data_IF_640126042803
#
_entry.id   IF_640126042803
#
_cell.length_a   1.000
_cell.length_b   1.000
_cell.length_c   1.000
_cell.angle_alpha   90.00
_cell.angle_beta   90.00
_cell.angle_gamma   90.00
#
_symmetry.space_group_name_H-M   'P 1'
#
loop_
_entity.id
_entity.type
_entity.pdbx_description
1 polymer ?
#
# COMPACT_ATOMS: atom_id res chain seq x y z
N UNK A 1 -9.82 10.92 -30.48
CA UNK A 1 -8.63 10.48 -29.34
C UNK A 1 -7.88 10.35 -30.28
N UNK A 2 -7.46 9.90 -31.32
CA UNK A 2 -5.86 9.28 -31.74
C UNK A 2 -5.47 11.40 -32.12
N UNK A 3 -5.82 12.01 -32.38
CA UNK A 3 -5.06 13.10 -32.53
C UNK A 3 -4.80 14.00 -30.98
N UNK A 4 -5.52 13.84 -30.01
CA UNK A 4 -5.04 14.29 -28.63
C UNK A 4 -4.03 13.13 -27.98
N UNK A 5 -3.71 12.03 -28.16
CA UNK A 5 -2.69 10.98 -27.96
C UNK A 5 -1.62 11.24 -28.68
N UNK A 6 -1.61 11.96 -30.05
CA UNK A 6 -0.02 12.52 -30.72
C UNK A 6 0.17 13.60 -30.44
N UNK A 7 -0.76 14.48 -29.92
CA UNK A 7 -0.10 15.83 -29.42
C UNK A 7 0.21 16.07 -28.09
N UNK A 8 -0.42 15.51 -27.35
CA UNK A 8 -0.30 14.75 -25.86
C UNK A 8 1.46 14.19 -25.80
N UNK A 9 1.25 12.98 -26.62
CA UNK A 9 2.74 12.77 -26.41
C UNK A 9 3.98 13.40 -26.98
N UNK A 10 3.83 14.02 -28.32
CA UNK A 10 4.86 15.15 -28.61
C UNK A 10 5.26 15.73 -27.48
N UNK A 11 4.27 16.80 -26.78
CA UNK A 11 4.70 17.78 -25.71
C UNK A 11 5.47 16.86 -24.62
N UNK A 12 5.15 15.31 -24.40
CA UNK A 12 5.62 14.77 -22.85
C UNK A 12 6.61 13.46 -22.99
N UNK A 13 6.79 13.56 -24.24
CA UNK A 13 7.95 12.38 -25.26
C UNK A 13 9.24 12.17 -23.96
N UNK A 14 9.40 13.28 -24.36
CA UNK A 14 11.20 13.13 -23.05
C UNK A 14 10.50 12.38 -21.96
N UNK A 15 9.52 13.30 -20.97
CA UNK A 15 9.29 12.21 -19.69
C UNK A 15 8.57 11.30 -19.81
N UNK A 16 8.05 11.03 -21.18
CA UNK A 16 7.83 9.30 -21.02
C UNK A 16 8.46 8.40 -21.26
N UNK A 17 9.33 8.57 -22.14
CA UNK A 17 10.35 7.96 -22.35
C UNK A 17 10.83 7.52 -21.00
N UNK A 18 11.36 8.51 -20.48
CA UNK A 18 12.10 8.13 -19.41
C UNK A 18 11.48 7.53 -18.62
N UNK A 19 10.31 7.91 -17.93
CA UNK A 19 9.98 6.88 -17.34
C UNK A 19 9.65 5.88 -17.47
N UNK A 20 9.39 5.37 -18.47
CA UNK A 20 9.35 4.00 -19.25
C UNK A 20 11.01 2.98 -19.36
N UNK A 21 12.09 3.85 -19.48
CA UNK A 21 13.21 3.15 -19.70
C UNK A 21 13.34 3.27 -18.00
N UNK A 22 13.07 4.05 -17.05
CA UNK A 22 13.42 3.80 -15.72
C UNK A 22 12.83 2.66 -15.23
N UNK A 23 11.62 2.41 -15.79
CA UNK A 23 10.58 0.88 -15.57
C UNK A 23 11.07 -0.20 -15.69
N UNK A 24 11.63 -0.23 -17.27
CA UNK A 24 12.49 -1.37 -17.80
C UNK A 24 13.61 -1.43 -16.52
N UNK A 25 14.80 -0.56 -16.62
CA UNK A 25 16.02 -0.55 -15.73
C UNK A 25 15.54 -1.35 -14.45
N UNK A 26 14.51 -0.77 -13.69
CA UNK A 26 13.94 -1.32 -12.14
C UNK A 26 13.23 -2.74 -12.60
N UNK A 27 12.78 -3.14 -13.46
CA UNK A 27 12.69 -4.25 -14.02
C UNK A 27 13.53 -5.42 -13.84
N UNK A 28 14.55 -4.90 -14.95
CA UNK A 28 16.30 -5.64 -14.69
C UNK A 28 17.05 -5.56 -13.76
N UNK A 29 17.25 -4.71 -13.11
CA UNK A 29 17.93 -4.54 -11.59
C UNK A 29 17.19 -5.17 -10.30
N UNK A 30 15.51 -5.42 -10.23
CA UNK A 30 14.87 -6.52 -9.39
C UNK A 30 15.07 -7.65 -9.90
N UNK A 31 15.35 -8.47 -10.88
CA UNK A 31 15.99 -9.52 -11.35
C UNK A 31 16.67 -10.20 -10.74
N UNK A 32 18.28 -9.41 -11.29
CA UNK A 32 19.60 -9.49 -10.51
C UNK A 32 19.28 -9.29 -9.02
N UNK A 33 18.82 -8.22 -8.52
CA UNK A 33 18.70 -8.15 -7.00
C UNK A 33 18.15 -9.53 -6.31
N UNK A 34 17.16 -10.02 -7.14
CA UNK A 34 16.58 -11.09 -6.79
C UNK A 34 17.43 -12.45 -6.26
N UNK A 35 18.64 -12.59 -7.38
CA UNK A 35 19.24 -13.59 -7.51
C UNK A 35 20.44 -13.06 -6.57
N UNK A 36 20.93 -12.20 -6.02
CA UNK A 36 21.95 -11.75 -5.37
C UNK A 36 21.37 -11.82 -3.85
N UNK A 37 19.87 -11.47 -3.41
CA UNK A 37 19.67 -11.77 -2.04
C UNK A 37 19.66 -13.28 -1.94
N UNK A 38 19.11 -14.23 -2.66
CA UNK A 38 18.88 -15.34 -2.61
C UNK A 38 20.36 -16.24 -2.76
N UNK A 39 21.38 -15.93 -3.10
CA UNK A 39 22.79 -16.22 -2.91
C UNK A 39 23.72 -16.01 -1.78
N UNK A 40 23.09 -15.28 -1.28
CA UNK A 40 23.31 -14.20 -0.11
C UNK A 40 22.65 -15.25 1.15
N UNK A 41 21.18 -15.39 0.75
CA UNK A 41 20.80 -16.18 2.00
C UNK A 41 21.24 -17.78 1.38
N UNK A 42 21.87 -18.47 0.59
CA UNK A 42 22.26 -19.51 0.50
C UNK A 42 23.51 -19.55 1.06
N UNK A 43 24.13 -18.67 1.09
CA UNK A 43 25.58 -18.81 1.68
C UNK A 43 25.20 -18.80 2.90
N UNK A 44 24.18 -17.96 3.54
CA UNK A 44 24.26 -18.62 5.20
C UNK A 44 23.65 -19.23 5.44
N UNK A 45 22.64 -19.77 4.84
CA UNK A 45 22.08 -21.28 5.15
C UNK A 45 23.58 -22.48 5.03
N UNK A 46 24.19 -22.10 4.35
CA UNK A 46 25.27 -23.36 4.22
C UNK A 46 26.17 -22.99 5.07
N UNK A 47 26.18 -21.50 5.55
CA UNK A 47 27.29 -21.39 6.67
C UNK A 47 26.73 -21.62 8.13
N UNK A 48 25.92 -21.34 8.42
CA UNK A 48 25.43 -21.23 9.67
C UNK A 48 24.75 -22.24 10.23
N UNK A 49 23.86 -23.16 9.07
CA UNK A 49 23.29 -24.78 9.50
C UNK A 49 24.26 -25.62 8.95
N UNK A 50 24.03 -26.94 9.78
CA UNK A 50 24.15 -28.15 9.73
C UNK A 50 23.68 -29.40 10.16
N UNK A 51 23.69 -30.63 9.32
CA UNK A 51 23.28 -31.82 9.89
C UNK A 51 22.93 -32.42 11.31
N UNK A 52 24.28 -32.20 12.07
CA UNK A 52 24.50 -32.59 13.34
C UNK A 52 23.71 -31.20 14.11
N UNK A 53 23.64 -30.75 14.63
CA UNK A 53 22.72 -29.09 14.81
C UNK A 53 21.57 -29.87 14.50
N UNK A 54 21.12 -29.49 13.46
CA UNK A 54 19.34 -29.79 13.50
C UNK A 54 19.38 -30.80 14.26
N UNK A 55 19.85 -32.41 13.67
CA UNK A 55 19.24 -33.37 14.87
C UNK A 55 19.55 -33.57 15.95
N UNK A 56 20.30 -32.70 16.92
CA UNK A 56 20.44 -32.25 18.17
C UNK A 56 19.16 -31.57 18.86
N UNK A 57 18.63 -30.63 17.59
CA UNK A 57 17.28 -29.67 17.49
C UNK A 57 16.22 -30.44 17.92
N UNK A 58 16.02 -31.34 16.84
CA UNK A 58 14.81 -32.40 16.40
C UNK A 58 15.11 -32.97 17.55
N UNK A 59 15.64 -33.99 17.89
CA UNK A 59 15.96 -34.88 18.90
C UNK A 59 15.70 -34.15 20.51
N UNK A 60 16.12 -32.97 20.97
CA UNK A 60 15.63 -32.71 22.03
C UNK A 60 14.31 -32.39 22.19
N UNK A 61 13.68 -31.41 21.28
CA UNK A 61 11.82 -31.72 21.02
C UNK A 61 11.06 -33.06 21.30
N UNK A 62 11.83 -33.97 20.59
CA UNK A 62 11.09 -35.32 20.67
C UNK A 62 11.14 -36.07 21.98
N UNK A 63 12.46 -35.29 23.02
CA UNK A 63 12.72 -36.07 24.16
C UNK A 63 12.06 -35.39 25.24
N UNK A 64 11.44 -34.01 24.74
CA UNK A 64 10.88 -33.08 25.26
C UNK A 64 9.60 -32.56 25.01
N UNK A 65 8.56 -33.62 25.04
CA UNK A 65 7.32 -33.09 24.54
C UNK A 65 6.35 -32.09 24.69
N UNK A 66 6.37 -32.07 26.10
CA UNK A 66 5.25 -31.16 26.68
C UNK A 66 5.95 -30.30 27.67
N UNK A 67 7.30 -29.27 27.06
CA UNK A 67 8.22 -28.46 26.98
C UNK A 67 7.30 -27.31 26.50
N UNK A 68 7.27 -26.10 27.48
CA UNK A 68 6.73 -24.67 26.57
C UNK A 68 7.99 -24.13 26.32
N UNK A 69 7.75 -24.03 25.02
CA UNK A 69 8.95 -23.28 23.90
C UNK A 69 9.76 -21.90 24.03
N UNK A 70 8.90 -21.02 25.13
CA UNK A 70 9.12 -19.97 25.04
C UNK A 70 9.15 -19.69 26.36
N UNK A 71 9.12 -20.43 27.56
CA UNK A 71 9.18 -20.43 29.00
C UNK A 71 10.08 -20.53 29.35
N UNK A 72 11.01 -21.09 28.49
CA UNK A 72 12.08 -22.06 29.06
C UNK A 72 13.95 -21.21 28.29
N UNK A 73 14.71 -20.38 28.52
CA UNK A 73 15.97 -20.18 27.98
C UNK A 73 16.46 -21.15 27.77
N UNK A 74 16.30 -21.04 25.75
CA UNK A 74 17.05 -22.23 25.30
C UNK A 74 18.62 -21.65 24.86
N UNK A 75 19.59 -22.60 24.84
CA UNK A 75 20.50 -22.76 23.97
C UNK A 75 20.46 -22.15 22.79
N UNK A 76 21.73 -20.69 22.09
CA UNK A 76 21.20 -19.99 20.96
C UNK A 76 21.08 -20.73 19.65
N UNK A 77 22.09 -21.93 19.73
CA UNK A 77 21.89 -22.98 18.59
C UNK A 77 20.30 -23.17 18.25
N UNK A 78 19.46 -23.75 19.53
CA UNK A 78 18.42 -24.19 19.45
C UNK A 78 17.36 -23.43 19.00
N UNK A 79 17.86 -21.97 19.71
CA UNK A 79 17.04 -20.26 19.23
C UNK A 79 16.90 -20.47 17.99
N UNK A 80 18.00 -20.62 17.06
CA UNK A 80 18.17 -20.36 15.92
C UNK A 80 17.42 -21.42 15.04
N UNK A 81 17.35 -22.34 14.98
CA UNK A 81 16.36 -23.02 14.38
C UNK A 81 14.99 -23.30 14.47
N UNK A 82 14.64 -22.97 16.34
CA UNK A 82 13.26 -22.79 16.21
C UNK A 82 12.59 -21.22 15.46
N UNK A 83 13.50 -20.62 15.46
CA UNK A 83 13.26 -19.24 14.53
C UNK A 83 13.02 -19.41 13.23
N UNK A 84 13.94 -20.77 12.48
CA UNK A 84 13.47 -21.09 11.15
C UNK A 84 12.74 -22.06 10.91
N UNK A 85 12.04 -22.69 12.09
CA UNK A 85 10.97 -23.68 11.72
C UNK A 85 9.75 -23.32 12.01
N UNK A 86 8.89 -22.68 10.92
CA UNK A 86 7.90 -22.37 10.60
C UNK A 86 6.61 -23.80 11.35
N UNK A 87 5.75 -22.98 12.27
CA UNK A 87 5.29 -23.56 13.03
C UNK A 87 4.06 -24.41 12.07
N UNK A 88 3.37 -25.25 12.58
CA UNK A 88 2.29 -26.12 11.37
C UNK A 88 1.41 -25.62 11.90
N UNK A 89 0.39 -25.27 10.76
CA UNK A 89 -0.59 -24.45 10.72
C UNK A 89 -2.02 -24.87 11.59
N UNK A 90 -1.63 -26.36 11.61
CA UNK A 90 -2.68 -26.55 12.46
C UNK A 90 -2.23 -26.39 14.36
N UNK A 91 -1.38 -25.86 14.52
CA UNK A 91 -1.33 -25.54 16.02
C UNK A 91 -1.08 -23.89 16.39
N UNK A 92 -1.70 -23.51 15.10
CA UNK A 92 -1.98 -21.36 15.46
C UNK A 92 -2.95 -21.44 16.49
N UNK A 93 -4.12 -22.39 16.63
CA UNK A 93 -5.37 -21.94 17.35
C UNK A 93 -4.65 -22.17 18.84
N UNK A 94 -3.46 -22.85 19.15
CA UNK A 94 -2.98 -23.22 20.26
C UNK A 94 -2.23 -21.99 22.01
N UNK A 95 -2.86 -21.68 22.28
CA UNK A 95 -2.62 -20.99 23.52
C UNK A 95 -1.26 -20.84 23.55
N UNK A 96 -0.42 -22.06 23.52
CA UNK A 96 0.95 -22.22 23.81
C UNK A 96 1.43 -22.92 22.83
N UNK A 97 2.94 -23.18 22.68
CA UNK A 97 3.73 -24.18 21.62
C UNK A 97 4.32 -24.68 22.85
N UNK A 98 4.17 -26.31 22.10
CA UNK A 98 4.66 -27.37 23.17
C UNK A 98 5.78 -28.05 22.43
N UNK A 99 6.89 -28.50 22.85
CA UNK A 99 7.78 -29.50 22.20
C UNK A 99 7.62 -30.23 21.12
N UNK A 100 6.62 -31.16 21.53
CA UNK A 100 6.10 -31.70 20.37
C UNK A 100 5.54 -31.36 19.25
N UNK A 101 4.93 -29.74 19.42
CA UNK A 101 4.55 -28.87 18.04
C UNK A 101 5.61 -28.89 17.04
N UNK A 102 6.47 -28.68 17.43
CA UNK A 102 7.80 -28.14 16.85
C UNK A 102 8.49 -29.19 16.35
N UNK A 103 8.66 -30.40 17.08
CA UNK A 103 8.97 -31.83 16.73
C UNK A 103 8.04 -32.08 15.32
N UNK A 104 6.95 -32.30 15.13
CA UNK A 104 6.31 -32.73 14.14
C UNK A 104 5.98 -31.39 13.14
N UNK A 105 6.76 -30.34 13.35
CA UNK A 105 6.39 -29.16 12.34
C UNK A 105 7.74 -29.11 11.28
N UNK A 106 9.03 -29.35 12.48
CA UNK A 106 10.26 -29.60 11.92
C UNK A 106 10.36 -31.14 10.91
N UNK A 107 10.83 -31.04 9.46
CA UNK A 107 11.38 -32.34 9.00
C UNK A 107 12.15 -33.13 9.57
N UNK A 108 12.16 -34.17 8.82
CA UNK A 108 12.27 -35.58 9.45
C UNK A 108 13.74 -35.25 9.00
N UNK A 109 14.15 -35.03 8.05
CA UNK A 109 16.11 -35.07 7.77
C UNK A 109 16.32 -33.55 7.26
N UNK A 110 17.45 -33.23 7.41
CA UNK A 110 18.52 -31.62 7.21
C UNK A 110 18.25 -31.63 6.02
N UNK A 111 17.96 -32.65 4.63
CA UNK A 111 18.01 -32.25 3.61
C UNK A 111 16.77 -31.38 3.33
N UNK A 112 15.91 -32.17 3.43
CA UNK A 112 14.26 -31.18 3.57
C UNK A 112 14.15 -30.10 4.08
N UNK A 113 14.70 -29.96 5.09
CA UNK A 113 14.97 -28.82 5.84
C UNK A 113 15.75 -27.61 5.67
N UNK A 114 16.71 -28.33 4.85
CA UNK A 114 17.76 -27.07 4.19
C UNK A 114 17.11 -26.42 2.70
N UNK A 115 16.35 -27.89 1.91
CA UNK A 115 15.88 -27.31 0.59
C UNK A 115 14.53 -26.47 1.24
N UNK A 116 13.81 -26.44 2.28
CA UNK A 116 12.33 -25.83 2.22
C UNK A 116 13.14 -24.38 2.83
N UNK A 117 14.10 -23.89 3.75
CA UNK A 117 14.81 -22.94 3.60
C UNK A 117 15.16 -22.03 2.54
N UNK A 118 15.86 -22.60 1.62
CA UNK A 118 16.51 -21.95 0.44
C UNK A 118 15.34 -21.81 -0.64
N UNK A 119 13.69 -22.57 -0.54
CA UNK A 119 12.59 -21.98 -1.29
C UNK A 119 12.45 -20.62 -1.06
N UNK A 120 12.18 -20.33 -2.74
CA UNK A 120 12.25 -18.57 -2.88
C UNK A 120 11.30 -18.15 -2.33
N UNK A 121 10.15 -19.13 -2.36
CA UNK A 121 8.49 -18.71 -2.27
C UNK A 121 8.33 -19.19 -1.11
N UNK A 122 8.09 -18.80 -0.08
CA UNK A 122 7.54 -19.35 1.07
C UNK A 122 6.22 -20.47 1.37
N UNK A 123 6.30 -21.21 1.91
CA UNK A 123 5.12 -21.90 1.99
C UNK A 123 3.81 -21.16 2.48
N UNK A 124 2.62 -21.52 2.16
CA UNK A 124 1.62 -20.20 2.50
C UNK A 124 1.45 -20.36 3.85
N UNK A 125 1.82 -18.75 4.44
CA UNK A 125 1.78 -18.03 5.58
C UNK A 125 0.03 -17.65 5.77
N UNK A 126 -0.44 -17.38 6.82
CA UNK A 126 -1.77 -16.68 7.14
C UNK A 126 -1.96 -15.19 6.61
N UNK A 127 -0.76 -14.44 6.73
CA UNK A 127 -0.52 -13.28 6.42
C UNK A 127 0.31 -13.00 4.85
N UNK A 128 -0.61 -12.25 3.93
CA UNK A 128 -0.40 -12.15 2.44
C UNK A 128 0.47 -10.95 2.43
N UNK A 129 1.58 -11.19 2.10
CA UNK A 129 2.64 -10.12 2.13
C UNK A 129 3.51 -10.05 1.14
N UNK A 130 3.48 -9.04 -0.11
CA UNK A 130 4.31 -8.64 -0.92
C UNK A 130 6.26 -9.11 -1.20
N UNK A 131 6.39 -9.02 0.21
CA UNK A 131 7.79 -9.29 0.59
C UNK A 131 8.17 -10.44 1.41
N UNK A 132 9.17 -11.25 1.25
CA UNK A 132 9.61 -12.15 2.63
C UNK A 132 11.36 -12.07 3.12
N UNK A 133 10.85 -11.12 4.59
CA UNK A 133 11.95 -11.13 5.29
C UNK A 133 12.44 -12.68 6.13
N UNK A 134 13.87 -12.62 5.27
CA UNK A 134 13.86 -13.72 6.47
C UNK A 134 15.27 -13.33 7.27
N UNK A 135 15.66 -13.84 8.43
CA UNK A 135 16.57 -13.42 9.00
C UNK A 135 17.53 -14.95 9.92
N UNK A 136 19.02 -14.84 9.74
CA UNK A 136 19.59 -16.61 10.26
C UNK A 136 20.76 -15.29 11.03
N UNK A 137 20.95 -16.08 12.33
CA UNK A 137 21.82 -15.55 13.47
C UNK A 137 22.78 -16.26 13.20
N UNK A 138 24.06 -16.17 13.23
CA UNK A 138 25.09 -16.91 13.67
C UNK A 138 25.28 -16.90 15.52
N UNK A 139 25.46 -17.98 15.81
CA UNK A 139 25.70 -19.05 17.24
C UNK A 139 26.63 -17.71 17.72
N UNK A 140 26.30 -17.07 18.99
CA UNK A 140 27.13 -16.10 19.39
C UNK A 140 27.83 -14.94 19.11
N UNK A 141 27.28 -14.43 17.91
CA UNK A 141 28.00 -12.86 17.44
C UNK A 141 26.49 -11.96 17.22
N UNK A 142 26.27 -11.16 17.92
CA UNK A 142 25.49 -10.18 17.87
C UNK A 142 25.59 -9.65 16.63
N UNK A 143 26.80 -9.29 16.33
CA UNK A 143 27.36 -8.89 14.83
C UNK A 143 26.71 -9.43 12.86
N UNK A 144 26.68 -10.89 13.48
CA UNK A 144 26.58 -11.44 11.75
C UNK A 144 24.57 -11.66 11.62
N UNK A 145 23.73 -10.96 11.97
CA UNK A 145 22.69 -11.11 11.78
C UNK A 145 22.83 -11.23 9.73
N UNK A 146 22.14 -12.31 9.40
CA UNK A 146 22.08 -12.24 7.50
C UNK A 146 20.19 -12.00 7.00
N UNK A 147 20.10 -10.38 7.30
CA UNK A 147 19.10 -9.89 6.68
C UNK A 147 19.12 -10.38 5.38
N UNK A 148 17.74 -10.85 4.25
CA UNK A 148 17.94 -10.73 3.29
C UNK A 148 15.82 -10.68 2.83
N UNK A 149 15.51 -9.72 1.93
CA UNK A 149 14.45 -9.36 1.63
C UNK A 149 14.27 -10.14 -0.15
N UNK A 150 12.87 -11.16 -0.25
CA UNK A 150 12.46 -11.41 -1.28
C UNK A 150 11.40 -11.01 -1.56
N UNK A 151 11.49 -10.42 -3.26
CA UNK A 151 10.55 -9.72 -3.68
C UNK A 151 9.56 -10.81 -4.18
N UNK A 152 8.35 -10.78 -3.82
CA UNK A 152 7.55 -12.51 -3.87
C UNK A 152 6.34 -11.95 -5.22
N UNK A 153 6.56 -10.48 -5.33
CA UNK A 153 5.43 -10.21 -6.79
C UNK A 153 6.05 -9.28 -7.62
N UNK A 154 7.47 -9.21 -7.43
CA UNK A 154 8.26 -8.51 -8.51
C UNK A 154 8.01 -6.49 -8.37
N UNK A 155 7.41 -6.20 -9.69
CA UNK A 155 7.48 -4.74 -10.26
C UNK A 155 6.00 -4.37 -9.48
N UNK A 156 5.56 -5.31 -9.53
CA UNK A 156 3.80 -4.92 -9.12
C UNK A 156 3.93 -5.12 -7.22
N UNK A 157 5.07 -4.55 -6.61
CA UNK A 157 4.71 -4.30 -4.93
C UNK A 157 4.32 -2.56 -5.04
N UNK A 158 3.01 -2.71 -4.19
CA UNK A 158 2.49 -1.39 -3.73
C UNK A 158 3.17 -0.16 -4.01
N UNK A 159 4.13 0.07 -2.82
CA UNK A 159 5.19 1.12 -3.28
C UNK A 159 6.01 1.53 -4.53
N UNK A 160 5.72 0.96 -5.69
CA UNK A 160 6.27 0.59 -6.83
C UNK A 160 5.88 1.49 -7.28
N UNK A 161 3.82 0.71 -7.60
CA UNK A 161 2.96 0.91 -8.37
C UNK A 161 2.51 2.59 -8.00
N UNK A 162 2.18 3.08 -6.85
CA UNK A 162 2.25 4.39 -6.48
C UNK A 162 3.41 4.92 -6.76
N UNK A 163 4.67 4.95 -7.20
CA UNK A 163 5.40 5.84 -7.93
C UNK A 163 4.90 6.66 -8.75
N UNK A 164 3.89 5.36 -9.86
CA UNK A 164 3.23 6.12 -10.91
C UNK A 164 2.48 7.01 -10.78
N UNK A 165 1.19 6.56 -9.59
CA UNK A 165 0.32 7.43 -9.46
C UNK A 165 0.74 8.86 -9.05
N UNK A 166 1.90 9.16 -8.27
CA UNK A 166 2.53 10.34 -7.85
C UNK A 166 2.60 10.83 -9.30
N UNK A 167 3.35 10.19 -10.01
CA UNK A 167 3.60 10.72 -10.89
C UNK A 167 2.77 11.40 -11.88
N UNK A 168 1.72 10.70 -11.62
CA UNK A 168 0.29 10.77 -12.93
C UNK A 168 -0.08 12.20 -11.98
N UNK A 169 -0.22 12.75 -10.66
CA UNK A 169 -0.45 13.58 -9.76
C UNK A 169 0.60 14.87 -10.19
N UNK A 170 1.27 14.74 -10.33
CA UNK A 170 2.76 15.80 -10.43
C UNK A 170 2.64 16.20 -11.90
N UNK A 171 2.33 14.97 -13.20
CA UNK A 171 2.33 15.94 -14.11
C UNK A 171 1.02 16.31 -14.74
N UNK A 172 -0.46 16.05 -13.55
CA UNK A 172 -1.44 16.80 -13.85
C UNK A 172 -1.45 17.98 -13.46
N UNK A 173 -0.59 18.53 -11.86
CA UNK A 173 0.10 20.00 -11.64
C UNK A 173 0.74 20.77 -12.39
N UNK A 174 1.64 19.72 -13.38
CA UNK A 174 2.95 20.33 -14.19
C UNK A 174 2.01 20.72 -15.43
N UNK A 175 1.14 20.13 -15.67
CA UNK A 175 -0.06 20.16 -17.32
C UNK A 175 -0.93 21.38 -16.81
N UNK A 176 -1.68 21.34 -15.65
CA UNK A 176 -2.17 22.93 -15.74
C UNK A 176 -1.34 24.19 -15.27
N UNK A 177 -0.21 24.07 -14.28
CA UNK A 177 0.68 25.39 -14.36
C UNK A 177 1.07 25.97 -15.51
N UNK A 178 1.75 25.00 -16.67
CA UNK A 178 1.99 25.49 -17.96
C UNK A 178 0.79 25.37 -19.13
N UNK A 179 -0.54 25.62 -18.58
CA UNK A 179 -1.76 25.48 -19.23
C UNK A 179 -1.85 24.41 -20.47
N UNK A 180 -1.07 23.46 -20.14
CA UNK A 180 -0.92 22.31 -21.63
C UNK A 180 -3.00 21.93 -21.80
N UNK A 181 -3.22 21.91 -20.74
CA UNK A 181 -4.46 20.59 -20.46
C UNK A 181 -5.44 21.50 -21.46
N UNK A 182 -5.55 22.96 -21.08
CA UNK A 182 -6.28 24.51 -21.44
C UNK A 182 -6.09 24.55 -23.08
N UNK A 183 -4.44 24.48 -24.06
CA UNK A 183 -3.93 24.35 -24.83
C UNK A 183 -4.66 23.42 -26.00
N UNK A 184 -4.12 22.28 -25.71
CA UNK A 184 -4.79 20.98 -26.45
C UNK A 184 -6.43 21.08 -25.97
N UNK A 185 -6.82 21.68 -25.39
CA UNK A 185 -8.51 21.44 -25.10
C UNK A 185 -9.09 22.54 -25.99
N UNK A 186 -8.48 23.48 -26.04
CA UNK A 186 -8.96 24.73 -27.01
C UNK A 186 -8.60 24.03 -28.35
N UNK A 187 -7.96 23.87 -28.96
CA UNK A 187 -7.75 23.38 -30.71
C UNK A 187 -8.91 22.10 -30.80
N UNK A 188 -8.88 21.27 -29.67
CA UNK A 188 -9.95 19.74 -29.95
C UNK A 188 -11.29 19.70 -29.17
N UNK A 189 -11.29 20.97 -28.66
CA UNK A 189 -13.42 20.93 -27.95
C UNK A 189 -13.48 19.98 -27.26
N UNK A 190 -12.54 20.10 -26.26
CA UNK A 190 -12.72 19.20 -25.11
C UNK A 190 -11.70 18.49 -24.06
N UNK A 191 -11.49 19.04 -22.52
CA UNK A 191 -10.66 18.93 -21.68
C UNK A 191 -10.61 17.27 -21.32
N UNK A 192 -11.77 16.74 -21.09
CA UNK A 192 -11.85 16.00 -20.46
C UNK A 192 -11.21 14.52 -21.58
N UNK A 193 -10.98 14.62 -22.73
CA UNK A 193 -10.05 13.49 -23.27
C UNK A 193 -8.57 14.00 -23.09
N UNK A 194 -7.94 15.02 -22.53
CA UNK A 194 -7.03 15.13 -22.39
C UNK A 194 -6.54 14.32 -21.12
N UNK A 195 -7.52 14.45 -19.93
CA UNK A 195 -7.32 13.50 -18.87
C UNK A 195 -7.46 12.37 -18.80
N UNK A 196 -8.25 11.60 -19.78
CA UNK A 196 -7.91 10.18 -20.21
C UNK A 196 -6.83 9.66 -21.00
N UNK A 197 -6.27 10.65 -21.87
CA UNK A 197 -5.12 10.53 -22.04
C UNK A 197 -3.68 10.75 -21.38
N UNK A 198 -3.86 11.56 -20.42
CA UNK A 198 -2.83 11.49 -18.99
C UNK A 198 -2.46 10.58 -17.98
N UNK A 199 -3.78 9.57 -17.90
CA UNK A 199 -4.59 8.78 -16.89
C UNK A 199 -3.80 7.89 -18.17
N UNK A 200 -3.57 7.50 -19.08
CA UNK A 200 -3.42 6.23 -19.66
C UNK A 200 -1.94 6.34 -20.06
N UNK A 201 -1.04 7.63 -20.09
CA UNK A 201 0.60 7.67 -20.26
C UNK A 201 0.84 7.65 -18.98
N UNK A 202 0.21 8.03 -17.75
CA UNK A 202 1.41 8.43 -16.70
C UNK A 202 0.82 6.90 -15.26
N UNK A 203 -0.37 6.39 -15.90
CA UNK A 203 -0.55 5.13 -15.07
C UNK A 203 -1.15 4.02 -15.69
N UNK A 204 -1.79 3.99 -16.85
CA UNK A 204 -2.70 3.08 -17.57
C UNK A 204 -1.52 2.06 -18.49
N UNK A 205 -0.36 2.83 -19.08
CA UNK A 205 0.97 2.12 -19.70
C UNK A 205 2.19 1.48 -18.25
N UNK A 206 2.11 2.37 -17.77
CA UNK A 206 3.10 1.59 -16.77
C UNK A 206 3.17 0.51 -15.94
N UNK A 207 1.18 0.88 -15.64
CA UNK A 207 0.63 -0.91 -14.63
C UNK A 207 0.83 -1.87 -15.39
N UNK A 208 0.68 -1.91 -17.36
CA UNK A 208 0.25 -2.85 -17.84
C UNK A 208 1.70 -3.58 -17.90
N UNK A 209 3.12 -2.41 -18.25
CA UNK A 209 4.08 -3.13 -18.34
C UNK A 209 4.76 -3.50 -16.68
N UNK A 210 4.34 -2.87 -15.61
CA UNK A 210 4.79 -3.29 -14.82
C UNK A 210 4.31 -5.00 -14.28
N UNK A 211 3.50 -5.20 -14.81
CA UNK A 211 2.45 -6.36 -14.92
C UNK A 211 3.30 -7.21 -15.40
N UNK A 212 3.44 -7.33 -16.78
CA UNK A 212 4.19 -7.77 -17.99
C UNK A 212 5.76 -8.29 -17.31
N UNK A 213 6.20 -7.22 -16.93
CA UNK A 213 7.81 -7.22 -16.40
C UNK A 213 7.65 -8.19 -15.33
N UNK A 214 6.61 -8.23 -14.08
CA UNK A 214 6.41 -9.00 -12.66
C UNK A 214 6.05 -10.59 -13.53
N UNK A 215 5.65 -10.82 -14.53
CA UNK A 215 5.31 -11.96 -15.45
C UNK A 215 6.49 -12.62 -15.71
N UNK A 216 6.95 -11.52 -16.77
CA UNK A 216 8.57 -11.83 -17.18
C UNK A 216 9.83 -12.22 -16.15
N UNK A 217 9.93 -11.44 -15.04
CA UNK A 217 10.66 -11.82 -13.79
C UNK A 217 10.32 -12.87 -13.09
N UNK A 218 9.15 -13.43 -13.11
CA UNK A 218 8.74 -14.88 -12.47
C UNK A 218 9.13 -16.27 -13.10
N UNK A 219 8.93 -16.04 -14.62
CA UNK A 219 9.20 -16.73 -15.71
C UNK A 219 11.17 -17.37 -15.77
N UNK A 220 11.59 -15.72 -15.81
CA UNK A 220 12.78 -15.49 -15.90
C UNK A 220 14.07 -16.28 -14.57
N UNK A 221 13.47 -15.92 -13.39
CA UNK A 221 13.90 -16.08 -12.14
C UNK A 221 14.63 -17.41 -12.27
N UNK A 222 14.44 -18.69 -12.84
CA UNK A 222 15.14 -19.97 -12.75
C UNK A 222 16.58 -19.55 -13.39
N UNK A 223 16.90 -18.89 -14.28
CA UNK A 223 17.86 -18.43 -14.60
C UNK A 223 18.84 -18.04 -13.83
N UNK A 224 18.54 -17.21 -12.87
CA UNK A 224 19.02 -16.50 -10.86
C UNK A 224 19.38 -17.56 -10.52
N UNK A 225 18.39 -18.63 -10.16
CA UNK A 225 17.88 -19.64 -8.99
C UNK A 225 17.76 -20.89 -9.28
N UNK A 226 18.82 -21.78 -8.88
CA UNK A 226 17.66 -23.48 -9.18
C UNK A 226 17.30 -23.80 -9.35
N UNK A 227 16.29 -24.31 -10.43
CA UNK A 227 14.88 -24.78 -10.61
C UNK A 227 13.96 -25.34 -8.98
N UNK A 228 15.26 -26.39 -8.17
CA UNK A 228 14.21 -26.76 -7.38
C UNK A 228 13.80 -26.11 -6.12
N UNK A 229 14.42 -24.80 -6.26
CA UNK A 229 13.95 -23.96 -4.90
C UNK A 229 13.21 -22.78 -5.64
N UNK A 230 12.76 -22.93 -6.54
CA UNK A 230 11.73 -22.01 -7.19
C UNK A 230 10.08 -22.69 -7.78
N UNK A 231 9.27 -22.89 -6.58
CA UNK A 231 8.38 -23.03 -6.90
C UNK A 231 6.96 -22.32 -6.74
N UNK A 232 6.80 -21.56 -8.27
CA UNK A 232 5.64 -20.69 -8.02
C UNK A 232 4.37 -20.95 -7.33
N UNK A 233 4.29 -19.90 -6.63
CA UNK A 233 2.83 -20.38 -6.05
C UNK A 233 1.54 -18.91 -7.07
N UNK A 234 1.10 -19.91 -8.37
CA UNK A 234 0.47 -18.44 -9.25
C UNK A 234 -0.83 -17.96 -8.31
N UNK A 235 -1.77 -18.46 -7.90
CA UNK A 235 -2.71 -18.32 -6.84
C UNK A 235 -2.19 -16.98 -6.21
N UNK A 236 -1.45 -17.37 -5.19
CA UNK A 236 -0.74 -16.29 -4.27
C UNK A 236 -0.06 -15.10 -4.95
N UNK A 237 0.49 -15.05 -5.87
CA UNK A 237 0.98 -14.03 -6.80
C UNK A 237 -0.37 -12.90 -7.29
N UNK A 238 -1.13 -13.71 -7.72
CA UNK A 238 -2.28 -13.28 -8.54
C UNK A 238 -3.21 -12.29 -7.48
N UNK A 239 -3.31 -12.64 -6.01
CA UNK A 239 -3.89 -12.33 -5.32
C UNK A 239 -3.51 -11.23 -4.63
N UNK A 240 -1.93 -11.51 -4.71
CA UNK A 240 -1.52 -9.99 -3.92
C UNK A 240 -0.86 -8.76 -5.10
N UNK A 241 -1.15 -9.70 -5.86
CA UNK A 241 -0.83 -8.33 -7.26
C UNK A 241 -1.91 -7.90 -7.55
N UNK A 242 -3.23 -8.68 -7.46
CA UNK A 242 -4.26 -7.76 -7.83
C UNK A 242 -5.04 -6.85 -6.40
N UNK A 243 -4.17 -7.25 -4.97
CA UNK A 243 -4.44 -5.99 -4.01
C UNK A 243 -4.14 -4.79 -4.47
N UNK A 244 -2.51 -4.98 -5.09
CA UNK A 244 -1.91 -3.96 -5.08
C UNK A 244 -2.20 -3.05 -6.34
N UNK A 245 -2.72 -3.88 -7.42
CA UNK A 245 -3.14 -3.36 -8.12
C UNK A 245 -4.45 -2.18 -8.08
N UNK A 246 -5.41 -2.85 -7.69
CA UNK A 246 -6.59 -2.59 -7.06
C UNK A 246 -6.38 -1.03 -5.77
N UNK A 247 -5.19 -1.16 -5.36
CA UNK A 247 -5.44 0.24 -4.53
C UNK A 247 -4.55 1.40 -5.09
N UNK A 248 -3.67 1.07 -6.47
CA UNK A 248 -2.96 1.69 -7.23
C UNK A 248 -3.61 2.84 -7.80
N UNK A 249 -4.88 1.94 -8.81
CA UNK A 249 -5.89 2.14 -9.50
C UNK A 249 -7.29 2.96 -8.67
N UNK A 250 -7.31 2.75 -7.57
CA UNK A 250 -8.21 3.92 -6.21
C UNK A 250 -7.35 5.08 -6.11
N UNK A 251 -5.96 4.76 -6.18
CA UNK A 251 -5.63 5.90 -5.61
C UNK A 251 -5.70 6.89 -7.22
N UNK A 252 -5.44 6.42 -8.16
CA UNK A 252 -5.65 7.02 -9.48
C UNK A 252 -6.69 7.56 -9.49
N UNK A 253 -7.56 6.74 -9.50
CA UNK A 253 -9.05 7.46 -9.81
C UNK A 253 -9.17 8.57 -8.81
N UNK A 254 -8.92 8.67 -7.52
CA UNK A 254 -8.94 9.30 -6.37
C UNK A 254 -8.01 10.75 -6.85
N UNK A 255 -6.86 10.93 -7.15
CA UNK A 255 -6.12 12.00 -7.77
C UNK A 255 -7.06 12.41 -8.89
N UNK A 256 -7.79 11.85 -9.81
CA UNK A 256 -8.71 12.26 -10.84
C UNK A 256 -9.50 12.90 -10.32
N UNK A 257 -10.36 12.54 -9.70
CA UNK A 257 -11.58 13.26 -8.68
C UNK A 257 -11.29 14.35 -8.04
N UNK A 258 -9.86 14.33 -7.14
CA UNK A 258 -9.54 15.67 -6.62
C UNK A 258 -9.25 17.19 -7.56
N UNK A 259 -8.49 16.43 -8.58
CA UNK A 259 -8.48 17.11 -10.18
C UNK A 259 -9.59 17.26 -10.55
N UNK A 260 -10.60 16.94 -10.68
CA UNK A 260 -12.10 17.40 -11.26
C UNK A 260 -12.56 18.33 -10.15
N UNK A 261 -12.27 18.01 -8.64
CA UNK A 261 -12.98 18.78 -8.33
C UNK A 261 -12.56 20.30 -7.77
N UNK A 262 -10.86 20.02 -7.36
CA UNK A 262 -9.97 21.29 -6.79
C UNK A 262 -9.78 21.89 -7.96
N UNK A 263 -9.17 23.64 -7.50
CA UNK A 263 -9.37 24.38 -8.66
C UNK A 263 -7.89 24.47 -9.23
N UNK A 264 -7.24 25.36 -8.24
CA UNK A 264 -5.73 25.50 -8.27
C UNK A 264 -4.37 24.35 -8.19
N UNK A 265 -3.19 24.31 -8.59
CA UNK A 265 -2.36 23.36 -8.60
C UNK A 265 -1.71 23.25 -7.09
N UNK A 266 -1.82 24.48 -6.54
CA UNK A 266 -1.05 24.24 -4.75
C UNK A 266 -2.07 23.71 -3.85
N UNK A 267 -3.70 23.82 -4.34
CA UNK A 267 -4.54 23.33 -3.88
C UNK A 267 -4.66 21.83 -3.76
N UNK A 268 -4.71 21.21 -4.71
CA UNK A 268 -4.51 19.74 -5.24
C UNK A 268 -3.43 19.26 -4.90
N UNK A 269 -2.45 19.51 -4.14
CA UNK A 269 -1.51 18.75 -2.86
C UNK A 269 -1.65 18.82 -1.84
N UNK A 270 -2.16 20.19 -1.56
CA UNK A 270 -3.14 20.15 0.02
C UNK A 270 -4.20 19.35 0.27
N UNK A 271 -4.86 19.45 -0.52
CA UNK A 271 -6.37 18.12 -0.55
C UNK A 271 -5.76 17.08 -0.90
N UNK A 272 -5.05 16.76 -1.37
CA UNK A 272 -5.02 15.29 -1.42
C UNK A 272 -3.84 14.88 -0.48
N UNK A 273 -2.80 15.79 0.38
CA UNK A 273 -1.88 15.13 1.11
C UNK A 273 -3.07 15.39 2.87
N UNK A 274 -3.81 16.24 2.70
CA UNK A 274 -4.44 16.37 4.17
C UNK A 274 -5.71 15.31 3.89
N UNK A 275 -6.36 15.44 2.65
CA UNK A 275 -7.50 14.17 2.52
C UNK A 275 -7.05 12.87 3.19
N UNK A 276 -6.11 12.50 2.78
CA UNK A 276 -6.02 10.81 3.04
C UNK A 276 -5.82 10.46 4.21
N UNK A 277 -4.70 11.02 5.16
CA UNK A 277 -5.04 10.99 6.58
C UNK A 277 -6.70 11.24 7.02
N UNK A 278 -7.30 12.24 6.63
CA UNK A 278 -8.44 12.33 7.46
C UNK A 278 -9.49 11.84 7.00
N UNK A 279 -9.10 11.14 5.82
CA UNK A 279 -10.10 9.57 5.51
C UNK A 279 -9.91 8.68 5.94
N UNK A 280 -8.80 8.67 6.21
CA UNK A 280 -8.16 7.11 6.77
C UNK A 280 -8.47 6.77 8.80
N UNK A 281 -8.41 8.11 9.21
CA UNK A 281 -8.61 8.32 10.49
C UNK A 281 -10.48 8.16 10.48
N UNK A 282 -11.05 8.92 9.88
CA UNK A 282 -12.80 8.55 10.07
C UNK A 282 -13.11 7.68 9.65
N UNK A 283 -12.56 6.79 8.98
CA UNK A 283 -13.14 5.45 8.60
C UNK A 283 -12.58 4.63 9.71
N UNK A 284 -11.36 4.74 10.38
CA UNK A 284 -10.77 3.76 11.39
C UNK A 284 -12.04 4.20 13.00
N UNK A 285 -12.41 5.58 12.96
CA UNK A 285 -13.28 5.23 14.12
C UNK A 285 -14.83 5.09 13.80
N UNK A 286 -14.98 5.44 12.12
CA UNK A 286 -16.40 4.97 12.15
C UNK A 286 -16.41 3.00 12.16
N UNK A 287 -15.47 2.35 12.23
CA UNK A 287 -15.32 0.58 11.98
C UNK A 287 -15.53 0.56 13.68
N UNK A 288 -14.65 1.57 14.25
CA UNK A 288 -14.70 1.13 16.06
C UNK A 288 -16.70 1.67 16.41
N UNK A 289 -17.14 2.42 15.57
CA UNK A 289 -18.76 2.39 16.01
C UNK A 289 -19.47 1.26 15.41
N UNK A 290 -18.97 0.83 14.49
CA UNK A 290 -19.84 -0.66 14.34
C UNK A 290 -19.34 -1.19 14.76
N UNK A 291 -20.24 -1.97 16.06
CA UNK A 291 -20.08 -2.86 17.06
C UNK A 291 -20.29 -4.18 16.27
N UNK A 292 -20.75 -4.20 15.07
CA UNK A 292 -21.86 -5.27 14.49
C UNK A 292 -20.81 -6.22 13.71
N UNK A 293 -20.21 -6.96 14.78
CA UNK A 293 -19.09 -8.21 14.04
C UNK A 293 -19.17 -8.29 12.47
N UNK A 294 -20.96 -8.95 11.71
CA UNK A 294 -20.70 -9.57 10.47
C UNK A 294 -20.22 -8.43 9.82
N UNK A 295 -20.92 -7.01 9.70
CA UNK A 295 -19.94 -6.45 8.78
C UNK A 295 -18.85 -5.78 8.71
N UNK A 296 -18.09 -5.76 10.03
CA UNK A 296 -16.58 -5.78 9.94
C UNK A 296 -16.32 -6.98 9.54
N UNK A 297 -16.75 -8.30 9.48
CA UNK A 297 -16.01 -9.07 9.19
C UNK A 297 -15.74 -9.17 7.22
N UNK A 298 -17.37 -8.57 7.00
CA UNK A 298 -17.52 -8.42 5.74
C UNK A 298 -16.45 -7.59 4.87
N UNK A 299 -16.09 -6.29 5.70
CA UNK A 299 -15.23 -5.26 5.25
C UNK A 299 -14.01 -5.56 5.81
N UNK A 300 -13.40 -6.92 6.31
CA UNK A 300 -11.54 -7.04 6.11
C UNK A 300 -12.21 -8.73 5.05
N UNK A 301 -12.65 -9.16 4.83
CA UNK A 301 -12.74 -10.19 3.96
C UNK A 301 -13.29 -10.11 2.37
N UNK A 302 -13.80 -9.20 1.97
CA UNK A 302 -14.20 -8.59 0.94
C UNK A 302 -12.87 -8.24 0.06
N UNK A 303 -12.20 -8.40 -1.04
CA UNK A 303 -10.86 -8.63 -1.97
C UNK A 303 -11.21 -6.50 -2.13
N UNK A 304 -9.88 -5.99 -2.28
CA UNK A 304 -9.55 -4.63 -2.56
C UNK A 304 -10.30 -4.32 -3.95
N UNK A 305 -10.71 -5.70 -5.14
CA UNK A 305 -10.61 -5.26 -6.27
C UNK A 305 -12.24 -5.32 -6.33
N UNK A 306 -12.94 -6.02 -5.35
CA UNK A 306 -14.36 -5.10 -5.25
C UNK A 306 -14.56 -3.69 -4.95
N UNK A 307 -13.67 -3.31 -4.02
CA UNK A 307 -14.26 -1.78 -3.35
C UNK A 307 -13.23 -0.72 -4.84
N UNK A 308 -12.64 -1.27 -5.47
CA UNK A 308 -12.06 -0.90 -6.80
C UNK A 308 -13.30 -0.92 -7.68
N UNK A 309 -13.90 -1.84 -8.11
CA UNK A 309 -15.01 -1.62 -8.89
C UNK A 309 -16.31 -0.52 -8.21
N UNK A 310 -16.49 -0.86 -7.02
CA UNK A 310 -17.35 -0.31 -6.67
C UNK A 310 -17.54 1.09 -6.62
N UNK A 311 -15.70 1.58 -6.21
CA UNK A 311 -15.19 2.80 -6.27
C UNK A 311 -15.39 3.48 -7.96
N UNK A 312 -14.81 2.96 -8.66
CA UNK A 312 -14.52 3.71 -10.13
C UNK A 312 -16.31 3.42 -10.58
N UNK A 313 -17.46 2.46 -10.47
CA UNK A 313 -18.78 3.36 -10.79
C UNK A 313 -18.88 4.23 -10.08
N UNK A 314 -18.78 4.60 -9.05
CA UNK A 314 -19.07 5.96 -8.66
C UNK A 314 -18.84 7.10 -9.22
N UNK A 315 -17.26 7.06 -8.40
CA UNK A 315 -16.17 7.96 -8.87
C UNK A 315 -15.95 8.53 -10.65
N UNK A 316 -15.98 7.75 -11.42
CA UNK A 316 -15.44 7.98 -12.82
C UNK A 316 -16.57 8.71 -13.06
N UNK A 317 -17.86 8.52 -13.43
CA UNK A 317 -19.46 9.07 -13.64
C UNK A 317 -18.86 10.80 -13.26
N UNK A 318 -18.69 10.73 -11.89
CA UNK A 318 -18.60 12.14 -11.04
C UNK A 318 -17.59 12.74 -11.83
N UNK A 319 -16.21 12.46 -12.11
CA UNK A 319 -15.21 12.81 -12.32
C UNK A 319 -15.73 13.12 -14.06
N UNK A 320 -16.34 12.86 -15.01
CA UNK A 320 -16.47 12.57 -16.21
C UNK A 320 -17.63 13.87 -16.32
N UNK A 321 -18.18 14.44 -15.16
CA UNK A 321 -19.67 15.49 -14.98
C UNK A 321 -18.85 16.53 -14.64
N UNK A 322 -17.73 16.84 -13.95
CA UNK A 322 -17.23 17.62 -13.13
C UNK A 322 -15.82 18.14 -14.74
N UNK A 323 -15.72 17.41 -15.25
CA UNK A 323 -14.65 17.74 -16.59
C UNK A 323 -15.39 18.38 -17.66
N UNK A 324 -16.33 17.54 -17.54
CA UNK A 324 -17.15 18.55 -19.05
C UNK A 324 -17.55 19.98 -18.80
N UNK A 325 -17.64 20.14 -17.30
CA UNK A 325 -17.86 22.15 -16.98
C UNK A 325 -16.92 23.07 -16.93
N UNK A 326 -15.89 22.04 -16.78
CA UNK A 326 -13.94 22.56 -16.90
C UNK A 326 -13.99 24.48 -18.03
N UNK A 327 -13.77 25.60 -16.71
CA UNK A 327 -13.39 27.05 -17.27
C UNK A 327 -12.06 27.40 -17.31
N UNK A 328 -11.10 28.16 -17.37
CA UNK A 328 -10.29 28.74 -16.96
C UNK A 328 -10.14 29.38 -15.45
N UNK A 329 -11.38 29.94 -15.26
CA UNK A 329 -12.07 30.91 -14.27
C UNK A 329 -12.36 29.97 -13.30
N UNK A 330 -12.83 29.06 -13.27
CA UNK A 330 -13.27 27.60 -12.60
C UNK A 330 -11.74 27.37 -11.85
N UNK A 331 -10.69 27.14 -12.52
CA UNK A 331 -9.43 26.73 -12.14
C UNK A 331 -8.35 27.66 -11.15
N UNK A 332 -9.25 28.96 -11.59
CA UNK A 332 -9.03 30.16 -9.85
C UNK A 332 -9.42 29.71 -9.03
N UNK A 333 -10.75 28.94 -8.72
CA UNK A 333 -11.21 28.67 -7.16
C UNK A 333 -10.66 27.41 -6.42
N UNK A 334 -10.84 27.35 -5.32
CA UNK A 334 -10.53 26.04 -4.68
C UNK A 334 -11.24 25.13 -4.62
N UNK A 335 -12.77 25.20 -4.96
CA UNK A 335 -13.38 24.30 -5.26
C UNK A 335 -14.15 24.64 -7.01
N UNK A 336 -13.85 24.18 -7.79
CA UNK A 336 -14.06 24.45 -9.56
C UNK A 336 -15.64 24.65 -9.35
N UNK A 337 -16.34 23.85 -9.00
CA UNK A 337 -18.09 24.20 -9.22
C UNK A 337 -18.46 24.99 -7.97
N UNK A 338 -19.22 26.31 -8.18
CA UNK A 338 -19.85 26.81 -6.55
C UNK A 338 -20.92 26.11 -6.21
N UNK A 339 -21.51 25.49 -6.95
CA UNK A 339 -22.85 24.44 -6.84
C UNK A 339 -22.27 23.23 -5.73
N UNK A 340 -20.87 23.03 -5.32
CA UNK A 340 -20.39 21.74 -4.95
C UNK A 340 -19.08 22.33 -3.59
N UNK A 341 -19.19 23.86 -3.68
CA UNK A 341 -18.55 24.09 -2.20
C UNK A 341 -19.14 24.33 -1.37
N UNK A 342 -20.36 24.29 -0.82
CA UNK A 342 -21.13 23.74 0.19
C UNK A 342 -21.11 22.74 0.64
N UNK A 343 -21.70 21.69 -0.16
CA UNK A 343 -21.73 20.31 0.17
C UNK A 343 -20.03 19.78 0.44
N UNK A 344 -19.12 20.23 -0.30
CA UNK A 344 -17.92 19.79 0.44
C UNK A 344 -17.28 19.98 1.55
N UNK A 345 -17.47 21.32 1.80
CA UNK A 345 -17.23 21.84 2.84
C UNK A 345 -18.08 21.36 4.00
N UNK A 346 -19.25 20.88 3.85
CA UNK A 346 -19.96 20.44 5.12
C UNK A 346 -19.50 18.97 5.42
N UNK A 347 -18.82 18.15 4.16
CA UNK A 347 -18.35 16.86 4.48
C UNK A 347 -17.09 16.81 5.32
N UNK A 348 -16.20 18.09 4.89
CA UNK A 348 -15.08 18.58 5.76
C UNK A 348 -14.94 18.48 7.15
N UNK A 349 -16.37 19.15 8.06
CA UNK A 349 -17.33 19.63 8.52
C UNK A 349 -17.28 17.54 9.25
N UNK A 350 -18.41 17.26 8.74
CA UNK A 350 -18.56 16.01 9.17
C UNK A 350 -17.33 14.85 8.88
N UNK A 351 -16.47 15.08 8.62
CA UNK A 351 -14.89 14.10 8.79
C UNK A 351 -14.20 15.03 10.00
N UNK A 352 -14.50 15.95 10.57
CA UNK A 352 -13.56 16.70 11.80
C UNK A 352 -14.31 16.26 12.71
N UNK A 353 -15.90 15.98 12.89
CA UNK A 353 -16.66 15.49 13.96
C UNK A 353 -16.73 13.90 13.68
N UNK A 354 -16.30 13.13 13.13
CA UNK A 354 -15.95 12.09 12.75
C UNK A 354 -14.62 11.92 13.55
N UNK A 355 -13.97 12.62 13.39
CA UNK A 355 -12.12 12.47 13.37
C UNK A 355 -11.85 12.96 15.47
N UNK A 356 -12.51 13.84 15.26
CA UNK A 356 -11.91 14.72 16.61
C UNK A 356 -13.02 14.67 17.83
N UNK A 357 -14.55 14.97 17.39
CA UNK A 357 -15.40 14.77 18.35
C UNK A 357 -15.84 13.39 18.58
N UNK A 358 -16.22 12.38 17.84
CA UNK A 358 -16.74 11.07 17.63
C UNK A 358 -15.78 10.24 18.79
N UNK A 359 -14.52 10.23 18.46
CA UNK A 359 -13.42 9.62 19.39
C UNK A 359 -13.47 10.32 21.22
N UNK A 360 -13.64 11.19 21.65
CA UNK A 360 -14.04 12.16 22.66
C UNK A 360 -14.76 11.19 23.56
N UNK A 361 -16.14 10.85 22.62
CA UNK A 361 -17.42 10.63 23.61
C UNK A 361 -17.11 8.78 23.31
N UNK A 362 -16.64 8.27 22.49
CA UNK A 362 -16.43 6.60 22.41
C UNK A 362 -15.26 5.99 23.30
N UNK A 363 -14.39 7.03 23.58
CA UNK A 363 -13.30 6.06 24.53
C UNK A 363 -13.33 6.14 25.81
N UNK A 364 -14.13 6.82 26.48
CA UNK A 364 -14.27 7.20 27.81
C UNK A 364 -12.93 7.28 28.43
N UNK A 365 -11.75 7.49 27.97
CA UNK A 365 -10.75 7.95 28.03
C UNK A 365 -10.44 9.27 28.65
N UNK A 366 -10.52 9.58 30.00
CA UNK A 366 -9.55 10.77 30.55
C UNK A 366 -8.54 10.65 29.96
N UNK A 367 -8.51 12.45 28.83
CA UNK A 367 -7.21 12.52 27.86
C UNK A 367 -6.26 12.62 29.19
N UNK A 368 -5.48 11.94 29.58
CA UNK A 368 -4.12 11.93 30.71
C UNK A 368 -3.41 13.34 30.63
N UNK A 369 -3.27 13.82 29.35
CA UNK A 369 -2.83 15.35 29.42
C UNK A 369 -3.98 16.37 28.82
N UNK A 370 -4.22 17.53 29.72
CA UNK A 370 -4.53 18.77 29.77
C UNK A 370 -4.45 19.24 28.08
N UNK A 371 -3.18 18.59 27.56
CA UNK A 371 -2.88 20.06 25.77
C UNK A 371 -3.87 19.35 25.23
N UNK A 372 -4.08 17.65 24.66
CA UNK A 372 -4.63 17.09 24.03
C UNK A 372 -6.10 17.43 24.04
N UNK A 373 -6.72 18.08 24.87
CA UNK A 373 -7.93 18.72 25.04
C UNK A 373 -7.88 20.11 24.48
N UNK A 374 -7.09 20.52 24.85
CA UNK A 374 -7.35 21.94 24.18
C UNK A 374 -6.44 22.31 23.02
N UNK A 375 -5.98 21.01 21.87
CA UNK A 375 -5.36 20.97 20.86
C UNK A 375 -7.10 20.74 19.94
N UNK A 376 -7.49 19.61 20.40
CA UNK A 376 -8.39 18.91 20.11
C UNK A 376 -9.91 19.91 20.06
N UNK A 377 -9.95 20.77 21.19
CA UNK A 377 -10.64 22.16 20.95
C UNK A 377 -10.68 23.65 20.33
N UNK A 378 -9.03 23.59 19.99
CA UNK A 378 -8.39 24.75 19.04
C UNK A 378 -8.90 24.07 17.58
N UNK A 379 -8.65 22.77 17.38
CA UNK A 379 -8.38 22.42 16.11
C UNK A 379 -10.27 22.37 15.70
N UNK A 380 -11.09 21.82 16.61
CA UNK A 380 -12.64 22.19 16.37
C UNK A 380 -13.08 23.25 15.97
N UNK A 381 -12.84 24.47 17.13
CA UNK A 381 -12.88 25.79 16.85
C UNK A 381 -12.29 26.58 15.33
N UNK A 382 -11.27 26.14 15.20
CA UNK A 382 -10.48 26.28 14.31
C UNK A 382 -11.21 26.00 12.70
N UNK A 383 -11.81 24.75 12.78
CA UNK A 383 -12.47 24.43 11.53
C UNK A 383 -13.78 25.19 11.72
N UNK A 384 -14.12 25.32 12.54
CA UNK A 384 -15.44 25.78 12.47
C UNK A 384 -15.53 27.42 11.82
N UNK A 385 -14.23 28.12 12.50
CA UNK A 385 -14.13 29.46 12.21
C UNK A 385 -13.51 29.87 11.12
N UNK A 386 -12.94 28.74 10.18
CA UNK A 386 -12.28 28.80 9.02
C UNK A 386 -13.75 28.04 7.62
N UNK A 387 -14.66 27.28 8.44
CA UNK A 387 -15.98 26.98 7.74
C UNK A 387 -16.78 28.20 7.60
N UNK A 388 -17.12 29.00 8.96
CA UNK A 388 -18.00 30.13 8.82
C UNK A 388 -17.61 31.25 7.98
N UNK A 389 -16.00 31.38 8.05
CA UNK A 389 -15.57 32.98 7.26
C UNK A 389 -15.58 32.16 5.61
N UNK A 390 -15.13 30.97 5.41
CA UNK A 390 -15.08 30.73 3.90
C UNK A 390 -16.29 30.34 3.07
N UNK A 391 -17.55 29.99 4.05
CA UNK A 391 -18.44 29.58 3.09
C UNK A 391 -19.46 30.85 3.19
N UNK A 392 -19.66 31.15 4.27
CA UNK A 392 -21.41 32.13 5.05
C UNK A 392 -20.79 33.19 4.89
N UNK A 393 -19.61 33.45 4.14
CA UNK A 393 -18.71 35.09 4.19
C UNK A 393 -19.14 36.04 5.58
N UNK A 394 -19.37 35.32 6.55
CA UNK A 394 -19.61 35.69 8.03
C UNK A 394 -18.42 36.11 9.16
N UNK A 395 -18.29 37.08 9.38
CA UNK A 395 -16.84 36.91 9.90
C UNK A 395 -17.40 36.65 11.43
N UNK A 396 -16.56 35.93 11.81
CA UNK A 396 -16.89 34.86 13.48
C UNK A 396 -17.51 35.94 14.41
N UNK A 397 -16.38 37.34 14.31
CA UNK A 397 -16.83 37.94 15.47
C UNK A 397 -18.24 38.62 16.04
N UNK A 398 -18.97 38.43 14.60
CA UNK A 398 -20.68 38.57 14.63
C UNK A 398 -21.15 38.03 15.52
N UNK A 399 -21.03 36.28 15.52
CA UNK A 399 -21.51 35.55 16.42
C UNK A 399 -21.10 35.21 17.77
N UNK A 400 -19.87 36.14 18.42
CA UNK A 400 -19.28 36.51 19.58
C UNK A 400 -19.83 37.56 20.12
N UNK A 401 -20.75 38.27 19.56
CA UNK A 401 -21.75 40.12 19.81
C UNK A 401 -22.69 39.65 20.30
N UNK A 402 -23.57 38.17 20.37
CA UNK A 402 -24.97 38.19 20.93
C UNK A 402 -24.58 36.87 21.65
#
# INVERSE_FOLDING_TARGET
>A
MKKVFKAYFKLRKGWLITLYALLLLGGLASMVNDGVQWRKWETAVTQYTNEKDYQKFRTYYQENPDMDVYANMLPESKRMYLNLTPINSKFYKVDRIKGHMIYESAPADYQTFKKDLLRYYPAPKYLYTSQDYRNISGAGRDDKNVFVKFNLIALMDLNILLIFVGAFALAIVLDQSKNVTAFIGARIGGISKVHVVQFIYWTGIPLVMASILSLITHLTRQFFIPIQYVTISGERILQVSGESLSVALIAAIGVSLINALVGKPVYKIMTGVLAVPALAMGIANLRQLITYRPISDILVKTPSFVYLLVFAVIAIPIILILQKRQSLEQDSFYIKLKALRLPFYIGVVILTILDFVLPFFMMGRVMEAPLDVVINLVMIAGVFTVFAKLILDKDVRDFLKN
#
